data_IF_756601817269
#
_entry.id   IF_756601817269
#
_cell.length_a   1.000
_cell.length_b   1.000
_cell.length_c   1.000
_cell.angle_alpha   90.00
_cell.angle_beta   90.00
_cell.angle_gamma   90.00
#
_symmetry.space_group_name_H-M   'P 1'
#
loop_
_entity.id
_entity.type
_entity.pdbx_description
1 polymer ?
#
# COMPACT_ATOMS: atom_id res chain seq x y z
N UNK A 1 -20.17 11.69 -15.67
CA UNK A 1 -18.57 11.29 -14.93
C UNK A 1 -17.98 9.65 -14.98
N UNK A 2 -19.03 8.85 -15.44
CA UNK A 2 -18.25 7.34 -15.42
C UNK A 2 -17.98 7.34 -16.62
N UNK A 3 -17.82 7.84 -17.75
CA UNK A 3 -16.96 7.69 -19.50
C UNK A 3 -15.40 7.90 -19.48
N UNK A 4 -15.33 8.68 -18.28
CA UNK A 4 -13.62 9.09 -18.44
C UNK A 4 -13.34 8.11 -17.57
N UNK A 5 -13.37 7.86 -16.57
CA UNK A 5 -12.97 6.28 -15.97
C UNK A 5 -13.08 5.14 -16.31
N UNK A 6 -14.09 5.21 -17.52
CA UNK A 6 -14.32 3.65 -18.32
C UNK A 6 -13.51 4.29 -19.48
N UNK A 7 -12.78 5.24 -19.94
CA UNK A 7 -11.64 5.37 -20.97
C UNK A 7 -10.24 5.12 -20.14
N UNK A 8 -10.05 5.59 -18.74
CA UNK A 8 -8.86 5.73 -18.18
C UNK A 8 -9.25 4.96 -17.02
N UNK A 9 -9.24 3.73 -17.10
CA UNK A 9 -9.72 2.83 -15.35
C UNK A 9 -8.26 3.04 -14.71
N UNK A 10 -7.07 2.73 -15.03
CA UNK A 10 -6.20 2.87 -14.42
C UNK A 10 -5.58 3.69 -13.76
N UNK A 11 -5.84 5.10 -14.33
CA UNK A 11 -5.98 6.22 -13.35
C UNK A 11 -7.07 6.75 -12.55
N UNK A 12 -8.23 5.96 -12.76
CA UNK A 12 -9.41 6.28 -11.75
C UNK A 12 -9.02 5.20 -10.27
N UNK A 13 -8.80 4.19 -10.73
CA UNK A 13 -7.85 3.74 -9.92
C UNK A 13 -6.63 4.04 -8.74
N UNK A 14 -6.18 4.62 -9.32
CA UNK A 14 -4.45 5.69 -8.51
C UNK A 14 -5.55 6.52 -7.63
N UNK A 15 -6.23 7.54 -8.79
CA UNK A 15 -6.69 8.46 -7.88
C UNK A 15 -7.36 8.09 -6.72
N UNK A 16 -8.17 6.62 -6.75
CA UNK A 16 -9.47 6.44 -5.64
C UNK A 16 -7.86 5.59 -4.56
N UNK A 17 -7.03 4.92 -4.90
CA UNK A 17 -6.27 4.74 -4.32
C UNK A 17 -5.52 5.54 -3.34
N UNK A 18 -5.03 6.67 -4.10
CA UNK A 18 -4.30 8.09 -3.27
C UNK A 18 -5.10 8.60 -2.62
N UNK A 19 -6.19 8.84 -2.65
CA UNK A 19 -7.77 9.60 -2.26
C UNK A 19 -7.63 8.69 -0.98
N UNK A 20 -8.00 7.94 -0.87
CA UNK A 20 -8.28 6.86 0.30
C UNK A 20 -6.72 6.34 1.44
N UNK A 21 -5.82 5.78 0.34
CA UNK A 21 -4.24 5.93 1.45
C UNK A 21 -3.97 7.51 2.40
N UNK A 22 -4.41 8.77 1.59
CA UNK A 22 -3.91 9.89 2.24
C UNK A 22 -5.24 10.22 3.50
N UNK A 23 -6.59 10.11 3.06
CA UNK A 23 -7.35 10.06 4.10
C UNK A 23 -7.38 9.39 5.51
N UNK A 24 -6.49 8.34 5.43
CA UNK A 24 -6.22 7.61 6.76
C UNK A 24 -5.21 8.16 6.91
N UNK A 25 -4.24 8.29 6.25
CA UNK A 25 -2.45 8.89 7.16
C UNK A 25 -2.35 9.84 7.27
N UNK A 26 -3.03 11.27 6.37
CA UNK A 26 -3.46 12.87 7.00
C UNK A 26 -3.56 12.70 8.29
N UNK A 27 -4.93 12.02 9.04
CA UNK A 27 -5.08 12.54 9.89
C UNK A 27 -4.30 11.73 11.50
N UNK A 28 -4.05 10.66 10.71
CA UNK A 28 -2.58 10.19 11.75
C UNK A 28 -1.31 10.86 11.89
N UNK A 29 -1.26 11.42 10.84
CA UNK A 29 0.19 12.48 10.83
C UNK A 29 0.13 13.75 11.12
N UNK A 30 -1.05 14.55 11.54
CA UNK A 30 -1.50 15.41 11.95
C UNK A 30 -1.76 15.34 13.66
N UNK A 31 -2.34 14.07 14.03
CA UNK A 31 -2.26 13.85 15.61
C UNK A 31 -1.16 13.60 16.02
N UNK A 32 0.23 13.34 15.07
CA UNK A 32 1.26 12.72 15.88
C UNK A 32 2.23 13.80 15.85
N UNK A 33 1.93 15.09 14.73
CA UNK A 33 2.51 16.27 15.42
C UNK A 33 1.44 17.43 16.27
N UNK A 34 0.47 16.42 17.23
CA UNK A 34 0.26 17.61 18.47
C UNK A 34 -1.17 18.59 17.72
N UNK A 35 -1.14 18.57 16.41
CA UNK A 35 -2.55 19.62 15.67
C UNK A 35 -4.16 19.33 16.32
N UNK A 36 -4.39 17.79 16.32
CA UNK A 36 -5.52 17.14 17.18
C UNK A 36 -5.47 15.92 17.89
N UNK A 37 -5.99 15.47 18.67
CA UNK A 37 -5.94 14.74 19.73
C UNK A 37 -7.18 13.13 19.01
N UNK A 38 -6.59 11.95 18.59
CA UNK A 38 -7.35 11.22 18.50
C UNK A 38 -7.49 9.99 19.58
N UNK A 39 -8.76 10.54 20.27
CA UNK A 39 -8.98 9.95 21.68
C UNK A 39 -9.34 8.68 22.04
N UNK A 40 -9.92 7.95 20.17
CA UNK A 40 -10.43 6.89 20.12
C UNK A 40 -9.50 6.19 19.85
N UNK A 41 -9.34 5.07 20.48
CA UNK A 41 -8.34 3.98 19.66
C UNK A 41 -8.59 3.15 18.30
N UNK A 42 -10.16 3.15 18.31
CA UNK A 42 -10.46 2.32 17.34
C UNK A 42 -10.51 3.21 15.79
N UNK A 43 -10.52 4.41 15.87
CA UNK A 43 -11.02 5.30 14.81
C UNK A 43 -9.28 5.79 14.73
N UNK A 44 -8.20 5.87 15.39
CA UNK A 44 -6.99 5.79 14.98
C UNK A 44 -6.62 4.35 14.20
N UNK A 45 -6.95 3.07 14.53
CA UNK A 45 -6.77 1.61 13.99
C UNK A 45 -7.68 1.63 12.76
N UNK A 46 -8.90 2.46 12.66
CA UNK A 46 -9.75 2.27 11.18
C UNK A 46 -8.71 3.47 10.26
N UNK A 47 -8.50 4.42 10.67
CA UNK A 47 -7.72 5.25 9.64
C UNK A 47 -6.50 4.15 9.16
N UNK A 48 -5.53 3.91 9.93
CA UNK A 48 -3.96 3.04 9.93
C UNK A 48 -4.79 1.97 8.68
N UNK A 49 -5.42 1.30 9.14
CA UNK A 49 -6.44 0.24 8.23
C UNK A 49 -6.18 0.79 6.84
N UNK A 50 -7.05 1.55 7.12
CA UNK A 50 -7.72 2.80 5.50
C UNK A 50 -6.22 2.91 4.93
N UNK A 51 -5.32 3.44 5.57
CA UNK A 51 -4.23 3.64 4.94
C UNK A 51 -3.66 2.59 4.17
N UNK A 52 -3.39 0.79 4.62
CA UNK A 52 -2.75 0.33 4.09
C UNK A 52 -3.88 -0.52 3.21
N UNK A 53 -5.54 -0.79 3.00
CA UNK A 53 -6.13 -1.52 2.43
C UNK A 53 -6.59 -0.51 1.31
N UNK A 54 -6.14 0.98 1.19
CA UNK A 54 -6.92 1.87 0.20
C UNK A 54 -6.20 1.20 -1.15
N UNK A 55 -5.31 0.23 -1.39
CA UNK A 55 -5.37 -0.12 -2.90
C UNK A 55 -6.41 -1.04 -3.18
N UNK A 56 -6.73 -2.04 -2.31
CA UNK A 56 -7.57 -2.90 -2.72
C UNK A 56 -8.88 -2.24 -2.52
N UNK A 57 -9.28 -1.75 -1.76
CA UNK A 57 -10.77 -0.85 -1.39
C UNK A 57 -10.58 -0.15 -3.28
N UNK A 58 -9.81 0.34 -3.63
CA UNK A 58 -9.60 1.47 -5.39
C UNK A 58 -10.28 0.05 -5.89
N UNK A 59 -9.19 -0.92 -5.93
CA UNK A 59 -9.59 -2.33 -7.08
C UNK A 59 -11.24 -2.33 -6.88
N UNK A 60 -11.61 -3.06 -5.33
CA UNK A 60 -13.03 -2.96 -5.82
C UNK A 60 -14.26 -2.48 -6.28
N UNK A 61 -13.65 -0.90 -6.13
CA UNK A 61 -14.51 0.29 -6.12
C UNK A 61 -14.85 0.28 -7.99
N UNK A 62 -13.43 0.18 -8.13
CA UNK A 62 -13.29 0.63 -10.17
C UNK A 62 -13.93 -0.78 -10.52
N UNK A 63 -13.72 -2.09 -10.57
CA UNK A 63 -14.41 -2.83 -10.53
C UNK A 63 -15.99 -3.20 -10.45
N UNK A 64 -17.04 -2.98 -9.85
CA UNK A 64 -17.88 -2.53 -9.36
C UNK A 64 -18.50 -1.37 -10.25
N UNK A 65 -17.79 -0.35 -10.32
CA UNK A 65 -18.13 0.77 -11.49
C UNK A 65 -18.09 0.75 -13.12
N UNK A 66 -17.25 -0.20 -12.85
CA UNK A 66 -16.65 -0.60 -14.50
C UNK A 66 -17.91 -1.82 -14.91
N UNK A 67 -18.42 -2.64 -14.06
CA UNK A 67 -19.32 -3.94 -13.99
C UNK A 67 -18.47 -4.81 -14.77
N UNK A 68 -17.06 -4.94 -14.55
CA UNK A 68 -16.03 -6.46 -15.36
C UNK A 68 -16.39 -7.44 -14.19
N UNK A 69 -17.64 -8.18 -14.69
CA UNK A 69 -18.00 -9.47 -13.92
C UNK A 69 -16.74 -10.38 -13.72
N UNK A 70 -15.28 -9.68 -14.04
CA UNK A 70 -14.62 -11.08 -13.55
C UNK A 70 -13.86 -11.17 -12.61
N UNK A 71 -13.86 -12.67 -12.06
CA UNK A 71 -13.26 -13.14 -10.30
C UNK A 71 -12.72 -12.35 -9.95
N UNK A 72 -12.55 -11.06 -9.24
CA UNK A 72 -10.87 -10.40 -8.35
C UNK A 72 -10.21 -11.13 -7.76
N UNK A 73 -10.99 -12.47 -7.30
CA UNK A 73 -10.55 -13.42 -6.78
C UNK A 73 -9.83 -14.64 -7.60
N UNK A 74 -10.08 -14.80 -8.31
CA UNK A 74 -10.08 -16.28 -9.03
C UNK A 74 -8.45 -16.14 -9.73
N UNK A 75 -7.49 -14.73 -9.70
CA UNK A 75 -5.92 -15.33 -10.07
C UNK A 75 -5.59 -15.73 -8.75
N UNK A 76 -5.59 -15.19 -7.69
CA UNK A 76 -5.34 -15.43 -6.33
C UNK A 76 -5.31 -17.41 -6.05
N UNK A 77 -6.58 -18.46 -6.87
CA UNK A 77 -6.79 -19.99 -6.53
C UNK A 77 -5.58 -20.08 -7.69
N UNK A 78 -5.08 -19.81 -8.60
CA UNK A 78 -4.31 -19.87 -9.75
C UNK A 78 -3.05 -19.87 -8.64
N UNK A 79 -2.46 -20.92 -8.02
CA UNK A 79 -1.17 -20.66 -7.92
C UNK A 79 -0.08 -21.37 -8.92
N UNK A 80 1.02 -20.41 -9.56
CA UNK A 80 2.08 -20.41 -10.32
C UNK A 80 3.15 -20.46 -10.04
N UNK A 81 3.48 -20.79 -8.59
CA UNK A 81 4.95 -19.91 -8.35
C UNK A 81 5.86 -21.05 -7.81
N UNK A 82 6.64 -21.33 -8.80
CA UNK A 82 7.39 -22.66 -8.25
C UNK A 82 8.40 -22.09 -6.78
N UNK A 83 9.06 -23.32 -6.15
CA UNK A 83 9.54 -23.60 -4.65
C UNK A 83 10.76 -22.35 -4.87
N UNK A 84 11.47 -22.52 -6.08
CA UNK A 84 12.85 -21.27 -6.37
C UNK A 84 12.37 -20.10 -5.83
N UNK A 85 11.06 -19.80 -6.19
CA UNK A 85 10.44 -18.27 -6.27
C UNK A 85 10.28 -17.90 -4.79
N UNK A 86 10.24 -19.02 -4.23
CA UNK A 86 10.02 -18.66 -2.61
C UNK A 86 11.72 -18.46 -1.98
N UNK A 87 12.38 -19.47 -2.26
CA UNK A 87 14.17 -19.01 -1.98
C UNK A 87 14.45 -17.70 -1.96
N UNK A 88 14.00 -17.12 -3.50
CA UNK A 88 14.74 -16.11 -3.81
C UNK A 88 13.83 -14.54 -3.41
N UNK A 89 12.41 -14.63 -2.99
CA UNK A 89 11.49 -13.89 -2.05
C UNK A 89 12.04 -14.01 -0.50
N UNK A 90 12.43 -15.03 -0.43
CA UNK A 90 13.17 -15.04 1.32
C UNK A 90 14.70 -14.56 1.66
N UNK A 91 15.63 -14.99 0.28
CA UNK A 91 16.93 -14.41 0.15
C UNK A 91 17.07 -13.19 0.03
N UNK A 92 16.33 -12.78 -1.10
CA UNK A 92 16.84 -11.47 -1.64
C UNK A 92 16.74 -10.33 -0.47
N UNK A 93 16.09 -10.04 0.80
CA UNK A 93 16.27 -9.13 1.54
C UNK A 93 17.32 -8.92 2.53
N UNK A 94 18.65 -10.58 2.51
CA UNK A 94 19.68 -10.05 3.38
C UNK A 94 20.31 -9.67 1.96
N UNK A 95 21.05 -9.73 0.58
CA UNK A 95 21.64 -9.06 0.19
C UNK A 95 21.61 -7.34 0.51
N UNK A 96 20.69 -7.30 0.02
CA UNK A 96 20.05 -5.85 -0.05
C UNK A 96 20.16 -5.44 1.22
N UNK A 97 20.01 -5.53 2.81
CA UNK A 97 20.40 -5.14 3.95
C UNK A 97 21.68 -5.27 4.35
N UNK A 98 22.43 -6.01 3.69
CA UNK A 98 23.58 -6.21 3.92
C UNK A 98 24.26 -4.98 3.25
N UNK A 99 24.20 -4.63 1.80
CA UNK A 99 24.72 -3.71 1.14
C UNK A 99 24.01 -2.17 1.38
N UNK A 100 23.00 -2.39 2.16
CA UNK A 100 22.06 -0.82 2.71
C UNK A 100 23.03 -0.22 3.63
N UNK A 101 23.54 -1.51 4.52
CA UNK A 101 24.26 -1.18 6.04
C UNK A 101 25.88 -0.80 5.84
N UNK A 102 25.98 -1.84 4.75
CA UNK A 102 27.74 -1.48 4.19
C UNK A 102 27.95 -0.03 3.48
N UNK A 103 26.69 0.24 2.60
CA UNK A 103 26.75 1.82 2.32
C UNK A 103 26.35 2.84 3.77
N UNK A 104 25.75 2.74 4.45
CA UNK A 104 25.28 3.50 5.42
C UNK A 104 27.00 3.77 6.33
N UNK A 105 27.35 2.57 6.47
CA UNK A 105 28.47 2.78 7.38
C UNK A 105 30.12 3.43 6.52
N UNK A 106 29.37 3.41 5.74
CA UNK A 106 30.78 4.19 4.73
C UNK A 106 30.80 5.23 4.68
N UNK A 107 29.83 5.78 4.69
CA UNK A 107 28.87 7.25 4.96
C UNK A 107 29.78 8.27 6.01
N UNK A 108 30.82 9.06 5.88
CA UNK A 108 31.12 9.81 7.24
C UNK A 108 30.08 10.68 7.74
N UNK A 109 29.48 10.44 9.07
CA UNK A 109 28.60 10.97 9.57
C UNK A 109 27.48 9.71 9.91
N UNK A 110 27.95 8.63 10.09
CA UNK A 110 27.49 7.18 10.52
C UNK A 110 26.55 7.70 11.59
N UNK A 111 25.00 7.24 12.07
CA UNK A 111 24.22 7.94 13.29
C UNK A 111 24.60 6.23 14.15
N UNK A 112 25.85 6.59 15.13
CA UNK A 112 25.78 6.04 16.29
C UNK A 112 23.86 5.90 16.48
N UNK A 113 24.11 4.62 17.41
CA UNK A 113 22.24 5.00 18.09
C UNK A 113 22.65 6.09 19.37
#
# INVERSE_FOLDING_TARGET
>A
MTEFFRKHPVFGFYLLAFLLSWLGRVPLMLSSYGLFTLDNPLVATLLFGLGGVAPTLAAVIMIALLKSGESLFAPFRRWRVGVQWYLIALLTPFPVMVLALSIAGALPGGLAP
#
